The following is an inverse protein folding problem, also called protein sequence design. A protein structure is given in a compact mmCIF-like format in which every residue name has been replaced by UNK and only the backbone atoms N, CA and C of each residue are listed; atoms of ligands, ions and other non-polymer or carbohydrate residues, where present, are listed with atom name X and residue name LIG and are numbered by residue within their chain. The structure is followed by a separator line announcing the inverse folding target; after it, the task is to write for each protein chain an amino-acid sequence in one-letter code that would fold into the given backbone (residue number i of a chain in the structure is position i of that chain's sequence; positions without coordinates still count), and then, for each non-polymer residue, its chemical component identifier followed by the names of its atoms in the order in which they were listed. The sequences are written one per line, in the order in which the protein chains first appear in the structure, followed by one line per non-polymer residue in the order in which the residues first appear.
data_IF_995748410002
#
_entry.id   IF_995748410002
#
_cell.length_a   1.000
_cell.length_b   1.000
_cell.length_c   1.000
_cell.angle_alpha   90.00
_cell.angle_beta   90.00
_cell.angle_gamma   90.00
#
_symmetry.space_group_name_H-M   'P 1'
#
loop_
_entity.id
_entity.type
_entity.pdbx_description
1 polymer ?
#
# COMPACT_ATOMS: atom_id res chain seq x y z
N UNK A 1 -31.46 9.98 14.08
CA UNK A 1 -30.16 10.00 13.70
C UNK A 1 -29.64 8.98 12.96
N UNK A 2 -29.72 9.21 11.52
CA UNK A 2 -28.95 8.51 10.45
C UNK A 2 -27.28 8.78 10.40
N UNK A 3 -26.74 7.46 10.57
CA UNK A 3 -25.56 7.12 9.92
C UNK A 3 -25.38 7.64 8.78
N UNK A 4 -24.35 8.60 8.76
CA UNK A 4 -23.22 9.04 8.00
C UNK A 4 -22.74 7.70 7.24
N UNK A 5 -22.99 7.14 6.11
CA UNK A 5 -22.13 6.10 5.87
C UNK A 5 -20.92 6.94 4.91
N UNK A 6 -19.75 7.30 5.16
CA UNK A 6 -19.09 7.63 4.38
C UNK A 6 -17.92 7.02 3.71
N UNK A 7 -19.39 6.84 2.43
CA UNK A 7 -18.29 5.91 1.25
C UNK A 7 -16.97 7.07 0.62
N UNK A 8 -15.63 7.35 1.56
CA UNK A 8 -14.61 7.67 0.48
C UNK A 8 -14.65 7.19 -0.97
N UNK A 9 -15.27 6.74 -1.65
CA UNK A 9 -14.73 6.53 -2.78
C UNK A 9 -14.46 7.98 -4.11
N UNK A 10 -13.05 8.68 -4.59
CA UNK A 10 -12.50 8.57 -4.87
C UNK A 10 -10.99 9.06 -5.02
N UNK A 11 -10.19 7.97 -5.16
CA UNK A 11 -8.88 8.03 -5.16
C UNK A 11 -8.40 7.55 -6.87
N UNK A 12 -7.97 8.54 -7.74
CA UNK A 12 -7.94 8.33 -8.51
C UNK A 12 -7.07 7.04 -9.15
N UNK A 13 -7.95 6.10 -9.57
CA UNK A 13 -7.82 4.99 -10.14
C UNK A 13 -6.36 4.58 -10.59
N UNK A 14 -5.25 4.43 -10.15
CA UNK A 14 -4.04 4.22 -11.14
C UNK A 14 -4.04 2.78 -11.45
N UNK A 15 -3.66 2.63 -12.50
CA UNK A 15 -3.63 1.31 -13.24
C UNK A 15 -3.33 0.41 -11.68
N UNK A 16 -3.75 -0.99 -11.30
CA UNK A 16 -2.93 -1.55 -10.26
C UNK A 16 -1.63 -1.94 -10.87
N UNK A 17 -0.71 -2.30 -10.07
CA UNK A 17 0.50 -2.74 -10.24
C UNK A 17 0.36 -4.03 -11.08
N UNK A 18 1.20 -4.58 -11.89
CA UNK A 18 1.11 -5.56 -12.97
C UNK A 18 2.44 -6.33 -11.88
N UNK A 19 3.36 -6.24 -11.61
CA UNK A 19 4.39 -6.95 -11.17
C UNK A 19 5.04 -6.34 -9.81
N UNK A 20 5.20 -7.39 -8.90
CA UNK A 20 5.91 -7.32 -7.21
C UNK A 20 6.57 -6.48 -7.46
N UNK A 21 7.69 -5.57 -8.78
CA UNK A 21 8.71 -4.85 -8.64
C UNK A 21 7.66 -3.37 -8.80
N UNK A 22 6.55 -3.16 -9.49
CA UNK A 22 5.84 -2.00 -9.59
C UNK A 22 5.32 -1.73 -7.88
N UNK A 23 4.65 -2.64 -7.42
CA UNK A 23 3.86 -3.08 -6.09
C UNK A 23 5.27 -2.29 -5.03
N UNK A 24 6.31 -2.91 -4.87
CA UNK A 24 7.29 -2.56 -3.98
C UNK A 24 7.33 -0.83 -4.25
N UNK A 25 7.15 0.03 -5.67
CA UNK A 25 7.83 1.02 -6.24
C UNK A 25 7.06 2.23 -5.67
N UNK A 26 5.75 1.42 -5.44
CA UNK A 26 4.56 2.30 -4.83
C UNK A 26 4.48 2.58 -3.51
N UNK A 27 5.05 1.06 -3.19
CA UNK A 27 4.72 0.78 -1.56
C UNK A 27 5.89 2.02 -0.73
N UNK A 28 7.83 1.87 -1.67
CA UNK A 28 8.40 2.44 -1.10
C UNK A 28 7.95 4.07 -1.29
N UNK A 29 7.45 4.71 -2.36
CA UNK A 29 7.08 5.86 -2.52
C UNK A 29 5.97 6.44 -1.25
N UNK A 30 4.87 5.71 -1.02
CA UNK A 30 4.01 6.01 -0.28
C UNK A 30 4.26 6.17 1.39
N UNK A 31 5.29 5.18 1.39
CA UNK A 31 6.14 5.27 2.50
C UNK A 31 6.90 6.59 2.88
N UNK A 32 7.69 6.84 2.02
CA UNK A 32 8.67 7.88 2.30
C UNK A 32 7.91 8.75 1.99
N UNK A 33 7.08 9.09 1.55
CA UNK A 33 6.20 9.99 1.05
C UNK A 33 5.53 10.31 2.48
N UNK A 34 4.75 9.63 3.47
CA UNK A 34 4.24 9.96 4.47
C UNK A 34 4.97 10.12 5.72
N UNK A 35 5.98 9.59 5.85
CA UNK A 35 7.70 9.84 7.07
C UNK A 35 7.86 11.04 6.87
N UNK A 36 8.18 11.23 5.42
CA UNK A 36 8.35 13.20 5.59
C UNK A 36 7.52 14.17 5.65
N UNK A 37 6.60 13.74 5.76
CA UNK A 37 5.10 14.55 6.01
C UNK A 37 4.68 14.24 7.45
N UNK A 38 5.33 13.44 8.01
CA UNK A 38 5.20 13.36 9.46
C UNK A 38 6.08 13.50 10.18
N UNK A 39 6.91 13.65 9.66
CA UNK A 39 8.66 13.59 10.42
C UNK A 39 9.39 13.17 11.13
N UNK A 40 8.73 11.55 11.21
CA UNK A 40 8.91 10.56 11.78
C UNK A 40 9.53 9.49 10.99
N UNK A 41 10.88 9.09 11.11
CA UNK A 41 11.47 8.07 10.37
C UNK A 41 10.78 6.62 10.80
N UNK A 42 10.97 5.68 10.00
CA UNK A 42 10.61 4.29 10.36
C UNK A 42 11.46 3.14 11.23
N UNK A 43 10.81 2.36 11.89
CA UNK A 43 11.79 1.84 12.45
C UNK A 43 12.67 0.86 11.73
N UNK A 44 13.85 0.16 12.24
CA UNK A 44 14.70 -0.25 11.34
C UNK A 44 13.86 -1.68 11.12
N UNK A 45 14.10 -2.16 9.60
CA UNK A 45 13.68 -3.22 9.42
C UNK A 45 12.38 -3.04 8.87
N UNK A 46 11.43 -2.19 9.22
CA UNK A 46 10.02 -1.73 8.48
C UNK A 46 9.56 -1.85 7.32
N UNK A 47 10.65 -0.94 6.55
CA UNK A 47 10.65 -0.92 4.63
C UNK A 47 10.83 -2.19 4.29
N UNK A 48 11.62 -2.90 4.82
CA UNK A 48 11.94 -4.76 4.16
C UNK A 48 10.74 -5.57 4.39
N UNK A 49 10.47 -5.22 5.57
CA UNK A 49 9.08 -6.29 6.07
C UNK A 49 7.70 -5.43 5.02
N UNK A 50 7.50 -4.61 4.77
CA UNK A 50 6.59 -3.61 3.89
C UNK A 50 6.64 -4.28 2.70
N UNK A 51 8.22 -4.37 2.27
CA UNK A 51 7.94 -4.74 0.79
C UNK A 51 8.15 -6.24 0.54
N UNK A 52 8.16 -6.91 1.52
CA UNK A 52 8.05 -8.45 1.62
C UNK A 52 7.05 -8.82 1.45
N UNK A 53 5.99 -8.13 2.40
CA UNK A 53 4.34 -8.38 2.24
C UNK A 53 3.75 -8.09 1.00
N UNK A 54 4.32 -7.07 0.46
CA UNK A 54 4.37 -6.10 -0.87
C UNK A 54 3.99 -7.71 -1.89
N UNK A 55 4.94 -7.75 -1.95
CA UNK A 55 5.71 -8.42 -2.94
C UNK A 55 5.16 -10.04 -2.49
N UNK A 56 4.89 -10.58 -1.53
CA UNK A 56 3.97 -11.48 -1.57
C UNK A 56 2.66 -11.76 -2.05
N UNK A 57 1.95 -10.31 -1.37
CA UNK A 57 0.46 -10.50 -2.26
C UNK A 57 0.20 -10.01 -3.65
N UNK A 58 1.50 -9.63 -3.88
CA UNK A 58 1.22 -9.71 -5.44
C UNK A 58 1.32 -10.39 -6.19
N UNK A 59 2.44 -11.33 -5.59
CA UNK A 59 2.96 -12.88 -5.85
C UNK A 59 1.50 -13.59 -5.92
N UNK A 60 1.13 -13.65 -5.20
CA UNK A 60 -0.21 -14.73 -4.67
C UNK A 60 -1.38 -13.84 -5.12
N UNK A 61 -1.86 -12.69 -6.16
CA UNK A 61 -2.40 -11.87 -6.81
C UNK A 61 -2.08 -12.79 -8.26
N UNK A 62 -1.11 -12.79 -8.77
CA UNK A 62 -0.35 -12.97 -9.94
C UNK A 62 -0.95 -14.54 -10.13
N UNK A 63 0.21 -15.09 -9.23
CA UNK A 63 0.06 -16.64 -9.61
C UNK A 63 -0.86 -17.30 -9.00
N UNK A 64 -2.39 -17.21 -8.08
CA UNK A 64 -3.41 -17.62 -7.63
C UNK A 64 -4.46 -16.94 -7.94
N UNK A 65 -4.78 -15.50 -7.56
CA UNK A 65 -6.28 -14.73 -7.99
C UNK A 65 -6.25 -14.64 -9.49
N UNK A 66 -5.24 -14.59 -9.93
CA UNK A 66 -5.79 -14.54 -11.84
C UNK A 66 -5.15 -12.75 -12.17
N UNK A 67 -4.48 -12.31 -11.54
CA UNK A 67 -4.18 -10.71 -11.21
C UNK A 67 -4.28 -9.77 -10.44
N UNK A 68 -3.88 -8.74 -10.49
CA UNK A 68 -4.13 -7.41 -9.62
C UNK A 68 -5.42 -6.51 -10.30
N UNK A 69 -6.48 -6.28 -9.41
CA UNK A 69 -7.83 -5.74 -9.55
C UNK A 69 -7.77 -4.34 -9.09
N UNK A 70 -6.99 -4.14 -8.22
CA UNK A 70 -6.73 -2.69 -7.38
C UNK A 70 -5.50 -3.11 -6.39
N UNK A 71 -4.91 -2.15 -6.60
CA UNK A 71 -3.72 -1.65 -5.27
C UNK A 71 -3.43 -0.45 -4.92
N UNK A 72 -3.95 -0.13 -3.29
CA UNK A 72 -3.73 1.10 -2.48
C UNK A 72 -3.21 0.83 -1.23
N UNK A 73 -2.48 1.56 -0.79
CA UNK A 73 -1.23 1.37 0.02
C UNK A 73 -1.62 3.15 1.15
N UNK A 74 -2.05 2.64 2.43
CA UNK A 74 -2.16 3.20 3.25
C UNK A 74 -1.33 3.44 4.34
N UNK A 75 -0.67 4.56 5.67
CA UNK A 75 0.12 3.89 6.16
C UNK A 75 -0.47 4.87 7.61
N UNK A 76 -0.88 4.00 8.42
CA UNK A 76 -1.53 4.26 9.39
C UNK A 76 -0.38 4.93 10.59
N UNK A 77 -0.58 5.86 11.55
CA UNK A 77 -0.05 6.20 12.25
C UNK A 77 0.98 5.79 13.92
N UNK A 78 0.05 4.09 13.94
CA UNK A 78 0.26 3.31 15.25
C UNK A 78 1.20 2.10 14.55
N UNK A 79 2.03 3.08 13.79
CA UNK A 79 3.29 1.91 13.27
C UNK A 79 3.60 0.86 13.98
N UNK A 80 3.57 -0.45 13.75
CA UNK A 80 4.01 -1.78 14.12
C UNK A 80 5.42 -1.82 14.98
#
# INVERSE_FOLDING_TARGET
MPETYSISIDEPRRRPPRRPADARSTVRRVVAERCRDRHQPLGPGAMDDALLVASELTTNAIVHGGGITGFDVDVDSAGV
#
